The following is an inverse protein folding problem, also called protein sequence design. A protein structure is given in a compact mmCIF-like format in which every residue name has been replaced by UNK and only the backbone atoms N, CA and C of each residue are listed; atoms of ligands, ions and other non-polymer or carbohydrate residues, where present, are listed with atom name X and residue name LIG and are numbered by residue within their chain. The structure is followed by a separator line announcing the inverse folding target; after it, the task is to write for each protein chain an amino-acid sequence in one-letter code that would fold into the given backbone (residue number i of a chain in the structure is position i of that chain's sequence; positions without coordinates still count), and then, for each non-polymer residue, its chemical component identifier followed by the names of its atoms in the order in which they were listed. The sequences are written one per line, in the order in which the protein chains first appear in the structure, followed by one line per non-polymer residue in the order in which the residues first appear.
data_IF_611747833657
#
_entry.id   IF_611747833657
#
_cell.length_a   1.000
_cell.length_b   1.000
_cell.length_c   1.000
_cell.angle_alpha   90.00
_cell.angle_beta   90.00
_cell.angle_gamma   90.00
#
_symmetry.space_group_name_H-M   'P 1'
#
loop_
_entity.id
_entity.type
_entity.pdbx_description
1 polymer ?
#
# COMPACT_ATOMS: atom_id res chain seq x y z
N UNK A 1 28.47 22.86 36.29
CA UNK A 1 28.07 21.45 36.34
C UNK A 1 26.90 21.52 34.97
N UNK A 2 27.02 20.81 34.30
CA UNK A 2 26.27 20.69 32.71
C UNK A 2 25.86 19.51 33.14
N UNK A 3 24.56 19.09 33.44
CA UNK A 3 23.22 18.13 33.66
C UNK A 3 23.67 17.41 32.11
N UNK A 4 23.93 16.52 31.89
CA UNK A 4 23.43 15.64 30.67
C UNK A 4 21.80 15.56 30.52
N UNK A 5 20.73 16.73 30.14
CA UNK A 5 19.62 15.84 29.65
C UNK A 5 19.30 14.93 28.65
N UNK A 6 19.11 13.91 29.81
CA UNK A 6 18.82 12.38 29.04
C UNK A 6 17.74 12.35 27.88
N UNK A 7 18.00 12.81 26.86
CA UNK A 7 17.01 12.59 25.36
C UNK A 7 16.83 11.11 25.45
N UNK A 8 15.23 11.23 26.36
CA UNK A 8 14.39 10.18 26.23
C UNK A 8 14.64 9.78 24.55
N UNK A 9 15.13 8.87 23.95
CA UNK A 9 15.20 8.63 22.77
C UNK A 9 13.55 8.22 21.88
N UNK A 10 12.56 8.82 22.29
CA UNK A 10 11.53 8.40 21.53
C UNK A 10 11.96 8.11 19.77
N UNK A 11 12.05 6.60 19.42
CA UNK A 11 12.31 6.12 18.36
C UNK A 11 10.78 6.77 17.63
N UNK A 12 11.15 7.04 16.68
CA UNK A 12 10.09 7.36 15.71
C UNK A 12 8.92 6.00 14.94
N UNK A 13 7.82 6.04 15.56
CA UNK A 13 6.68 5.17 15.00
C UNK A 13 6.52 4.87 13.80
N UNK A 14 7.06 4.32 12.97
CA UNK A 14 7.02 3.63 11.74
C UNK A 14 5.72 3.14 11.57
N UNK A 15 4.93 3.45 10.03
CA UNK A 15 4.08 2.31 9.83
C UNK A 15 4.00 1.92 8.53
N UNK A 16 3.83 0.81 8.17
CA UNK A 16 3.73 0.30 6.83
C UNK A 16 1.82 -0.15 6.18
N UNK A 17 1.65 0.19 5.68
CA UNK A 17 0.36 -0.19 5.15
C UNK A 17 0.06 -0.53 3.55
N UNK A 18 -0.30 -2.00 3.45
CA UNK A 18 -0.03 -2.63 2.42
C UNK A 18 -1.34 -2.22 1.62
N UNK A 19 -2.09 -1.37 0.32
CA UNK A 19 -3.59 -1.48 -0.11
C UNK A 19 -3.84 -2.44 -1.45
N UNK A 20 -4.30 -3.02 -1.26
CA UNK A 20 -4.88 -3.67 -2.34
C UNK A 20 -3.99 -5.60 -2.33
N UNK A 21 -4.48 -6.03 -3.18
CA UNK A 21 -3.75 -7.91 -3.08
C UNK A 21 -2.07 -7.59 -3.26
N UNK A 22 -1.28 -6.63 -4.05
CA UNK A 22 -0.13 -6.27 -4.57
C UNK A 22 0.13 -5.85 -3.33
N UNK A 23 -0.04 -4.57 -2.40
CA UNK A 23 0.40 -4.16 -1.51
C UNK A 23 0.15 -5.22 -0.12
N UNK A 24 -0.89 -5.78 0.34
CA UNK A 24 -0.62 -6.82 1.22
C UNK A 24 0.34 -8.00 0.85
N UNK A 25 0.42 -8.15 -0.16
CA UNK A 25 1.69 -9.25 -0.85
C UNK A 25 3.03 -9.10 0.07
N UNK A 26 3.38 -7.40 -0.84
CA UNK A 26 4.64 -6.74 -0.07
C UNK A 26 4.99 -6.37 1.44
N UNK A 27 3.93 -6.75 2.38
CA UNK A 27 4.05 -6.60 3.50
C UNK A 27 4.46 -8.07 4.08
N UNK A 28 3.48 -8.67 3.71
CA UNK A 28 3.34 -10.25 3.94
C UNK A 28 4.90 -10.63 3.83
N UNK A 29 5.42 -10.30 2.80
CA UNK A 29 7.12 -10.89 2.59
C UNK A 29 8.27 -9.70 3.55
N UNK A 30 7.63 -8.55 3.59
CA UNK A 30 8.51 -8.15 4.90
C UNK A 30 8.60 -8.16 6.22
N UNK A 31 7.14 -9.25 6.68
CA UNK A 31 7.11 -9.52 7.89
C UNK A 31 7.80 -10.71 8.10
N UNK A 32 8.05 -11.89 6.42
CA UNK A 32 8.78 -12.69 6.58
C UNK A 32 10.25 -12.25 6.44
N UNK A 33 10.43 -11.52 6.57
CA UNK A 33 12.19 -10.72 6.81
C UNK A 33 12.53 -10.54 7.54
N UNK A 34 11.70 -10.19 8.73
CA UNK A 34 12.22 -9.89 9.92
C UNK A 34 12.36 -8.79 10.26
N UNK A 35 11.67 -7.45 9.41
CA UNK A 35 12.38 -6.18 9.66
C UNK A 35 11.44 -6.03 11.29
N UNK A 36 12.09 -5.21 11.90
CA UNK A 36 11.79 -4.67 13.11
C UNK A 36 11.91 -2.96 13.33
N UNK A 37 11.01 -2.76 14.32
CA UNK A 37 10.93 -1.19 14.40
C UNK A 37 9.57 -0.79 13.64
N UNK A 38 8.78 -1.69 12.89
CA UNK A 38 8.02 -1.13 12.02
C UNK A 38 6.08 -2.16 12.39
N UNK A 39 5.65 -1.20 12.46
CA UNK A 39 3.97 -1.75 12.96
C UNK A 39 3.42 -1.83 11.00
N UNK A 40 3.39 -3.07 10.93
CA UNK A 40 2.38 -3.50 9.61
C UNK A 40 0.74 -3.50 9.01
N UNK A 41 0.20 -3.33 8.25
CA UNK A 41 -1.05 -3.26 8.33
C UNK A 41 -1.47 -3.61 6.89
N UNK A 42 -2.58 -3.97 6.46
CA UNK A 42 -2.93 -4.61 5.36
C UNK A 42 -4.45 -3.96 5.32
N UNK A 43 -4.97 -3.23 4.16
CA UNK A 43 -6.17 -3.13 3.83
C UNK A 43 -6.78 -3.36 2.23
N UNK A 44 -7.49 -4.07 2.37
CA UNK A 44 -7.89 -4.77 1.34
C UNK A 44 -9.40 -4.88 1.43
N UNK A 45 -9.89 -4.47 0.10
CA UNK A 45 -11.66 -4.93 -0.15
C UNK A 45 -11.92 -6.33 -0.26
N UNK A 46 -10.96 -7.14 -0.53
CA UNK A 46 -11.29 -8.87 -0.59
C UNK A 46 -11.10 -9.75 0.90
N UNK A 47 -11.61 -9.91 1.78
CA UNK A 47 -11.98 -10.23 2.93
C UNK A 47 -11.23 -11.71 3.25
N UNK A 48 -11.19 -12.36 1.73
CA UNK A 48 -10.41 -13.55 1.89
C UNK A 48 -8.81 -13.33 1.49
N UNK A 49 -8.37 -12.42 0.95
CA UNK A 49 -7.05 -12.15 0.87
C UNK A 49 -6.71 -11.69 2.17
N UNK A 50 -7.44 -10.69 3.33
CA UNK A 50 -7.35 -10.21 4.59
C UNK A 50 -7.08 -11.64 5.56
N UNK A 51 -7.67 -12.85 5.31
CA UNK A 51 -8.03 -13.77 6.10
C UNK A 51 -6.64 -14.69 6.10
N UNK A 52 -5.59 -14.29 5.05
CA UNK A 52 -4.15 -15.07 4.60
C UNK A 52 -3.09 -14.12 5.44
N UNK A 53 -3.50 -12.99 5.89
CA UNK A 53 -2.58 -11.98 5.91
C UNK A 53 -1.83 -12.26 8.11
N UNK A 54 -0.68 -12.07 7.74
CA UNK A 54 -0.13 -12.71 9.01
C UNK A 54 0.06 -11.11 9.90
N UNK A 55 -0.32 -10.50 9.41
CA UNK A 55 -0.35 -8.69 10.24
C UNK A 55 -1.28 -8.89 11.12
N UNK A 56 -0.79 -8.20 12.11
CA UNK A 56 -1.62 -7.48 13.29
C UNK A 56 -2.93 -6.96 12.96
N UNK A 57 -2.64 -6.16 12.24
CA UNK A 57 -3.50 -5.11 12.21
C UNK A 57 -4.34 -5.28 10.26
N UNK A 58 -5.51 -5.66 10.33
CA UNK A 58 -6.36 -6.14 9.09
C UNK A 58 -7.23 -5.49 9.16
N UNK A 59 -7.46 -3.98 7.97
CA UNK A 59 -8.61 -3.36 7.81
C UNK A 59 -9.22 -3.65 6.47
N UNK A 60 -10.43 -4.21 6.53
CA UNK A 60 -11.58 -4.49 5.20
C UNK A 60 -11.81 -3.07 5.00
N UNK A 61 -11.97 -2.78 3.66
CA UNK A 61 -11.85 -1.86 3.43
C UNK A 61 -13.90 -1.68 2.43
N UNK A 62 -14.88 -1.34 2.63
CA UNK A 62 -15.84 -1.01 1.95
C UNK A 62 -16.73 -2.73 1.97
N UNK A 63 -16.99 -2.90 3.01
CA UNK A 63 -17.54 -3.76 3.19
C UNK A 63 -19.05 -3.58 2.96
N UNK A 64 -20.11 -2.50 2.85
CA UNK A 64 -21.10 -2.08 1.95
C UNK A 64 -20.76 -2.60 0.48
N UNK A 65 -19.89 -1.35 0.17
CA UNK A 65 -19.58 -1.16 -1.44
C UNK A 65 -19.24 -2.96 -2.18
N UNK A 66 -18.50 -3.47 -1.44
CA UNK A 66 -18.05 -4.62 -1.84
C UNK A 66 -18.04 -6.17 -1.79
N UNK A 67 -19.01 -6.06 -0.53
CA UNK A 67 -19.62 -7.20 0.26
C UNK A 67 -18.25 -8.22 0.45
N UNK A 68 -16.97 -7.42 0.66
CA UNK A 68 -15.89 -8.62 0.70
C UNK A 68 -15.69 -9.30 -0.51
N UNK A 69 -16.03 -8.86 -1.53
CA UNK A 69 -15.18 -9.99 -2.91
C UNK A 69 -14.24 -8.89 -3.63
N UNK A 70 -14.03 -7.74 -2.89
CA UNK A 70 -12.91 -7.07 -3.65
C UNK A 70 -13.52 -5.87 -4.59
N UNK A 71 -12.88 -5.39 -5.11
CA UNK A 71 -13.47 -4.03 -5.87
C UNK A 71 -13.17 -4.17 -7.46
N UNK A 72 -12.58 -5.27 -7.60
CA UNK A 72 -12.10 -6.23 -9.38
C UNK A 72 -10.99 -5.05 -10.01
N UNK A 73 -11.51 -4.50 -10.97
CA UNK A 73 -10.52 -3.76 -11.73
C UNK A 73 -10.97 -2.49 -11.96
N UNK A 74 -11.84 -1.98 -10.94
CA UNK A 74 -12.55 -0.78 -10.35
C UNK A 74 -11.78 0.22 -9.71
N UNK A 75 -11.40 0.97 -10.06
CA UNK A 75 -10.90 2.40 -8.82
C UNK A 75 -11.73 3.13 -8.25
N UNK A 76 -12.68 3.07 -9.20
CA UNK A 76 -13.76 3.94 -8.38
C UNK A 76 -14.93 3.62 -6.87
N UNK A 77 -14.71 2.39 -7.32
CA UNK A 77 -15.41 1.17 -6.62
C UNK A 77 -14.41 0.96 -5.22
N UNK A 78 -12.95 0.90 -5.08
CA UNK A 78 -12.12 0.64 -4.38
C UNK A 78 -11.48 2.17 -3.59
N UNK A 79 -11.96 3.29 -4.41
CA UNK A 79 -12.09 4.53 -3.49
C UNK A 79 -13.36 4.63 -3.06
N UNK A 80 -14.43 4.44 -3.25
CA UNK A 80 -15.26 4.70 -2.56
C UNK A 80 -15.45 3.44 -1.18
N UNK A 81 -15.01 2.32 -1.47
CA UNK A 81 -14.84 1.52 -0.14
C UNK A 81 -13.66 1.97 0.69
N UNK A 82 -12.54 2.76 0.28
CA UNK A 82 -11.81 3.23 0.98
C UNK A 82 -12.44 4.40 1.95
N UNK A 83 -13.28 5.34 1.42
CA UNK A 83 -13.61 6.68 1.52
C UNK A 83 -14.87 6.16 2.97
N UNK A 84 -15.51 4.48 2.50
CA UNK A 84 -16.61 4.12 3.92
C UNK A 84 -16.22 4.01 4.85
N UNK A 85 -14.92 3.66 4.86
CA UNK A 85 -13.80 3.04 6.20
C UNK A 85 -12.63 3.64 6.39
N UNK A 86 -13.08 5.29 6.23
CA UNK A 86 -11.96 6.09 6.34
C UNK A 86 -11.24 6.35 7.75
N UNK A 87 -12.71 6.27 8.38
CA UNK A 87 -12.39 6.90 9.97
C UNK A 87 -11.79 5.77 10.60
N UNK A 88 -11.50 4.32 10.31
CA UNK A 88 -10.96 3.10 10.57
C UNK A 88 -9.54 3.32 10.51
N UNK A 89 -9.06 4.17 8.55
CA UNK A 89 -7.96 4.08 8.23
C UNK A 89 -7.47 5.28 9.07
N UNK A 90 -7.63 6.33 9.67
CA UNK A 90 -7.09 7.15 10.33
C UNK A 90 -7.15 6.96 11.53
N UNK A 91 -7.49 5.91 12.59
CA UNK A 91 -7.22 5.35 13.46
C UNK A 91 -6.52 4.39 13.53
N UNK A 92 -6.11 3.35 12.65
CA UNK A 92 -4.72 2.97 12.08
C UNK A 92 -3.49 3.96 12.22
N UNK A 93 -3.63 4.87 11.53
CA UNK A 93 -2.65 5.78 11.29
C UNK A 93 -1.98 6.73 12.20
N UNK A 94 -3.28 6.66 13.24
CA UNK A 94 -3.00 7.38 14.24
C UNK A 94 -1.92 7.32 15.19
N UNK A 95 -0.93 8.06 15.56
CA UNK A 95 0.20 7.99 16.69
C UNK A 95 1.74 8.01 15.51
N UNK A 96 1.75 8.27 14.25
CA UNK A 96 2.43 7.08 13.48
C UNK A 96 2.95 9.00 12.42
N UNK A 97 5.15 9.00 13.24
CA UNK A 97 5.64 10.13 12.98
C UNK A 97 6.30 9.50 11.08
N UNK A 98 5.92 8.43 10.67
CA UNK A 98 6.22 7.80 9.12
C UNK A 98 4.80 6.94 8.51
N UNK A 99 4.61 6.99 7.79
CA UNK A 99 3.76 5.87 6.81
C UNK A 99 4.32 5.89 5.44
N UNK A 100 4.66 4.66 5.48
CA UNK A 100 5.05 3.65 3.99
C UNK A 100 3.70 3.22 3.69
N UNK A 101 3.49 3.84 2.08
CA UNK A 101 2.12 3.03 1.22
C UNK A 101 2.45 2.19 0.65
N UNK A 102 2.10 1.12 0.39
CA UNK A 102 2.65 0.18 -0.72
C UNK A 102 1.48 -0.03 -1.32
N UNK A 103 1.46 -0.32 -2.58
CA UNK A 103 -0.01 -0.79 -3.42
C UNK A 103 0.98 -1.42 -5.02
N UNK A 104 0.36 -2.41 -5.48
CA UNK A 104 0.34 -2.19 -6.80
C UNK A 104 -0.86 -1.68 -7.42
N UNK A 105 -0.46 -0.82 -8.26
CA UNK A 105 -1.56 0.02 -9.32
C UNK A 105 -1.69 -0.55 -10.86
N UNK A 106 -3.07 -0.27 -10.88
CA UNK A 106 -4.14 -0.80 -12.04
C UNK A 106 -4.97 -1.93 -11.85
N UNK A 107 -5.38 -1.62 -11.06
CA UNK A 107 -6.40 -2.87 -10.51
C UNK A 107 -7.35 -1.62 -9.23
N UNK A 108 -8.19 -2.43 -8.64
CA UNK A 108 -9.19 -1.33 -8.49
C UNK A 108 -8.84 -1.22 -6.83
N UNK A 109 -8.74 -2.26 -6.13
CA UNK A 109 -8.27 -1.70 -4.28
C UNK A 109 -7.04 -0.73 -4.94
N UNK A 110 -6.42 -1.50 -4.73
CA UNK A 110 -4.44 -0.65 -4.49
C UNK A 110 -4.52 0.69 -5.35
N UNK A 111 -5.14 0.77 -6.67
CA UNK A 111 -5.22 2.26 -7.35
C UNK A 111 -6.22 3.30 -6.70
N UNK A 112 -7.14 2.41 -5.98
CA UNK A 112 -8.42 3.59 -5.94
C UNK A 112 -8.16 3.79 -3.99
N UNK A 113 -8.16 3.41 -3.06
CA UNK A 113 -7.81 3.37 -2.17
C UNK A 113 -6.30 3.54 -1.35
N UNK A 114 -5.47 3.83 -2.25
CA UNK A 114 -3.96 4.09 -1.73
C UNK A 114 -4.25 5.68 -1.74
N UNK A 115 -4.97 6.36 -2.66
CA UNK A 115 -4.82 7.89 -2.69
C UNK A 115 -5.56 8.45 -1.46
N UNK A 116 -6.91 7.87 -0.97
CA UNK A 116 -7.34 7.78 0.18
C UNK A 116 -6.61 8.14 1.55
N UNK A 117 -5.94 6.07 1.67
CA UNK A 117 -5.03 6.30 2.68
C UNK A 117 -3.93 7.75 2.75
N UNK A 118 -3.09 7.82 1.78
CA UNK A 118 -2.42 9.20 1.96
C UNK A 118 -2.96 10.50 2.25
N UNK A 119 -4.37 10.71 1.95
CA UNK A 119 -4.96 11.91 2.14
C UNK A 119 -4.91 12.00 3.73
N UNK A 120 -5.33 10.78 4.32
CA UNK A 120 -5.27 10.87 5.81
C UNK A 120 -4.45 10.67 6.16
N UNK A 121 -3.40 10.16 6.42
CA UNK A 121 -2.34 10.25 6.53
C UNK A 121 -1.77 12.12 6.32
N UNK A 122 -1.91 12.81 5.47
CA UNK A 122 -1.48 14.02 5.04
C UNK A 122 -2.41 14.88 6.49
N UNK A 123 -3.81 14.35 6.43
CA UNK A 123 -3.96 15.18 7.51
C UNK A 123 -3.72 15.09 8.86
N UNK A 124 -3.49 14.12 9.08
CA UNK A 124 -2.76 13.66 10.40
C UNK A 124 -1.33 14.24 10.76
N UNK A 125 -0.65 15.03 9.19
CA UNK A 125 0.39 15.35 9.38
C UNK A 125 1.99 14.22 9.75
N UNK A 126 1.44 13.46 8.91
CA UNK A 126 2.22 12.13 9.10
C UNK A 126 3.57 12.26 7.71
N UNK A 127 4.59 12.25 7.94
CA UNK A 127 5.27 11.90 6.49
C UNK A 127 5.01 10.80 5.85
N UNK A 128 4.60 11.11 4.49
CA UNK A 128 4.03 9.95 3.85
C UNK A 128 5.13 9.75 2.59
N UNK A 129 5.44 8.37 2.64
CA UNK A 129 6.23 7.80 1.54
C UNK A 129 5.36 6.92 1.25
N UNK A 130 4.81 7.19 -0.32
CA UNK A 130 4.41 5.77 -1.60
C UNK A 130 5.59 5.07 -1.97
N UNK A 131 5.77 3.47 -1.67
CA UNK A 131 5.95 2.67 -2.96
C UNK A 131 4.70 2.03 -3.71
N UNK A 132 5.14 2.44 -4.98
CA UNK A 132 4.09 1.73 -6.16
C UNK A 132 4.07 0.54 -7.33
N UNK A 133 3.87 -0.36 -7.87
CA UNK A 133 4.25 -1.15 -8.81
C UNK A 133 3.83 -0.86 -10.16
N UNK A 134 3.88 -0.59 -11.20
CA UNK A 134 3.58 -0.15 -12.23
C UNK A 134 3.55 -2.20 -13.30
N UNK A 135 2.04 -2.38 -13.73
CA UNK A 135 1.67 -3.35 -14.04
C UNK A 135 2.63 -3.71 -15.44
N UNK A 136 2.75 -5.22 -15.54
CA UNK A 136 3.73 -5.44 -16.77
C UNK A 136 2.96 -4.84 -18.36
N UNK A 137 3.49 -4.64 -19.32
CA UNK A 137 3.07 -4.26 -20.53
C UNK A 137 1.93 -5.28 -21.19
N UNK A 138 2.15 -6.72 -20.60
CA UNK A 138 1.10 -7.63 -21.34
C UNK A 138 0.12 -7.57 -20.42
N UNK A 139 -0.15 -7.07 -19.57
CA UNK A 139 -1.23 -7.36 -18.35
C UNK A 139 -2.34 -6.33 -19.24
N UNK A 140 -2.07 -5.32 -20.20
CA UNK A 140 -2.61 -4.64 -21.40
C UNK A 140 -2.73 -3.60 -21.20
N UNK A 141 -3.26 -2.57 -21.74
CA UNK A 141 -2.78 -1.00 -22.10
C UNK A 141 -4.04 -0.26 -21.08
N UNK A 142 -5.19 -0.81 -21.01
CA UNK A 142 -6.47 -0.43 -19.90
C UNK A 142 -5.72 -0.64 -18.42
N UNK A 143 -5.12 -1.79 -17.44
CA UNK A 143 -4.41 -1.85 -16.85
C UNK A 143 -3.31 -0.32 -16.29
N UNK A 144 -2.54 -0.10 -17.90
CA UNK A 144 -1.55 0.86 -17.47
C UNK A 144 -1.96 1.79 -17.63
N UNK A 145 -3.29 2.11 -18.25
CA UNK A 145 -3.69 4.06 -17.89
C UNK A 145 -4.49 3.88 -16.52
N UNK A 146 -4.88 2.88 -16.26
CA UNK A 146 -5.58 2.91 -14.79
C UNK A 146 -4.50 3.25 -13.67
N UNK A 147 -3.41 2.71 -13.71
CA UNK A 147 -2.06 2.58 -12.98
C UNK A 147 -1.75 3.90 -13.02
N UNK A 148 -1.50 4.60 -14.14
CA UNK A 148 -1.34 6.29 -14.49
C UNK A 148 -1.88 7.43 -13.38
N UNK A 149 -3.48 6.96 -14.04
CA UNK A 149 -4.29 8.33 -13.50
C UNK A 149 -4.04 7.68 -12.09
N UNK A 150 -4.19 6.43 -11.47
CA UNK A 150 -3.98 6.60 -9.95
C UNK A 150 -2.69 7.06 -9.35
N UNK A 151 -1.65 6.77 -10.08
CA UNK A 151 -0.37 7.50 -9.78
C UNK A 151 -0.28 8.88 -9.69
N UNK A 152 -0.92 9.16 -10.79
CA UNK A 152 -1.63 10.73 -10.34
C UNK A 152 -1.84 11.62 -9.08
N UNK A 153 -3.02 10.55 -8.60
CA UNK A 153 -4.17 10.99 -8.01
C UNK A 153 -3.33 10.69 -6.55
N UNK A 154 -2.68 9.67 -6.50
CA UNK A 154 -1.50 9.34 -5.16
C UNK A 154 -0.57 10.71 -4.98
N UNK A 155 0.27 10.91 -5.95
CA UNK A 155 1.43 12.14 -6.16
C UNK A 155 0.85 12.87 -5.16
N UNK A 156 -0.64 13.77 -5.21
CA UNK A 156 -1.47 15.08 -4.74
C UNK A 156 -1.09 14.79 -3.17
N UNK A 157 -1.07 13.38 -2.65
CA UNK A 157 -1.40 13.28 -1.23
C UNK A 157 -0.04 12.84 -0.16
N UNK A 158 1.27 12.80 -1.46
CA UNK A 158 2.55 12.60 -0.40
C UNK A 158 3.54 13.23 -0.47
N UNK A 159 4.44 12.79 0.28
CA UNK A 159 5.58 13.73 0.60
C UNK A 159 6.51 13.52 -0.44
N UNK A 160 6.71 11.82 -0.90
CA UNK A 160 7.66 10.92 -1.97
C UNK A 160 7.01 10.09 -2.10
N UNK A 161 7.24 9.69 -4.06
CA UNK A 161 6.51 9.36 -4.63
C UNK A 161 7.66 8.02 -5.18
N UNK A 162 7.42 7.02 -5.26
CA UNK A 162 8.78 5.75 -5.78
C UNK A 162 7.70 4.92 -6.55
N UNK A 163 7.85 4.76 -7.95
CA UNK A 163 7.02 3.92 -9.11
C UNK A 163 8.20 2.92 -9.44
N UNK A 164 7.85 1.73 -9.41
CA UNK A 164 8.34 0.69 -9.81
C UNK A 164 8.08 0.12 -10.63
N UNK A 165 8.29 -0.03 -12.14
CA UNK A 165 7.89 -0.49 -13.14
C UNK A 165 8.47 -2.05 -13.69
N UNK A 166 7.37 -2.90 -13.35
CA UNK A 166 7.09 -4.56 -13.45
C UNK A 166 8.16 -4.89 -15.07
N UNK A 167 8.47 -4.12 -15.52
CA UNK A 167 9.13 -4.84 -16.90
C UNK A 167 10.00 -4.00 -16.32
N UNK A 168 10.65 -3.35 -15.40
CA UNK A 168 12.43 -3.11 -15.65
C UNK A 168 12.94 -4.55 -14.41
N UNK A 169 11.88 -5.41 -14.12
CA UNK A 169 12.15 -6.79 -13.08
C UNK A 169 12.62 -7.24 -13.99
N UNK A 170 12.03 -7.48 -15.21
CA UNK A 170 11.97 -8.80 -16.01
C UNK A 170 13.81 -8.41 -16.48
N UNK A 171 14.43 -7.17 -16.71
CA UNK A 171 15.43 -7.13 -17.06
C UNK A 171 16.51 -7.20 -16.46
N UNK A 172 15.75 -7.43 -14.90
CA UNK A 172 17.34 -8.10 -13.49
C UNK A 172 17.28 -9.22 -13.41
N UNK A 173 15.75 -9.79 -13.76
CA UNK A 173 15.48 -11.73 -13.35
C UNK A 173 16.16 -12.55 -14.54
N UNK A 174 16.20 -11.78 -15.63
CA UNK A 174 16.83 -12.57 -17.04
C UNK A 174 16.13 -13.31 -17.77
N UNK A 175 16.60 -13.64 -19.41
CA UNK A 175 15.11 -13.51 -20.40
C UNK A 175 14.67 -15.42 -20.34
N UNK A 176 14.97 -16.14 -19.30
CA UNK A 176 14.89 -17.16 -18.72
C UNK A 176 13.52 -17.18 -17.78
N UNK A 177 13.28 -16.06 -17.03
CA UNK A 177 12.16 -16.15 -15.87
C UNK A 177 10.93 -16.54 -16.36
N UNK A 178 10.18 -16.99 -15.55
CA UNK A 178 8.68 -17.67 -16.17
C UNK A 178 7.83 -16.45 -15.70
N UNK A 179 6.94 -16.16 -15.80
CA UNK A 179 5.59 -15.00 -15.60
C UNK A 179 5.00 -15.39 -14.53
N UNK A 180 5.35 -16.60 -13.61
CA UNK A 180 4.92 -16.98 -12.20
C UNK A 180 6.20 -16.09 -11.66
N UNK A 181 7.43 -16.40 -11.85
CA UNK A 181 8.42 -15.86 -11.36
C UNK A 181 8.39 -14.44 -11.13
N UNK A 182 8.10 -14.06 -12.42
CA UNK A 182 8.53 -12.28 -12.42
C UNK A 182 6.99 -11.97 -11.75
N UNK A 183 5.81 -12.61 -11.90
CA UNK A 183 5.22 -11.63 -10.80
C UNK A 183 5.04 -12.13 -9.10
N UNK A 184 6.05 -12.90 -8.62
CA UNK A 184 6.59 -13.26 -7.15
C UNK A 184 7.85 -12.17 -6.84
N UNK A 185 8.57 -11.57 -8.20
CA UNK A 185 9.41 -10.72 -7.68
C UNK A 185 8.72 -8.94 -7.65
N UNK A 186 7.73 -8.47 -8.71
CA UNK A 186 7.32 -8.03 -8.49
C UNK A 186 5.82 -7.49 -7.02
#
# INVERSE_FOLDING_TARGET
MFELMDVDSQNAVIKVIGVGGGGGNAVNHMLRSSIEGVEFICANTDAQALKNTEVRTALQLGSNVTRGLGAGADPDRGHEAAMEDRDRIYEALEGADMVFITAGMGGGTGTGAAPVVAEVARELGILTVAVVTKPFSFEGGKRLQIAEDGIARLSENVDSLITIPNEKLLSVLGKTTSLLDAFKAA
#
